data_IF_407932679767
#
_entry.id   IF_407932679767
#
_cell.length_a   1.000
_cell.length_b   1.000
_cell.length_c   1.000
_cell.angle_alpha   90.00
_cell.angle_beta   90.00
_cell.angle_gamma   90.00
#
_symmetry.space_group_name_H-M   'P 1'
#
loop_
_entity.id
_entity.type
_entity.pdbx_description
1 polymer ?
#
# COMPACT_ATOMS: atom_id res chain seq x y z
N UNK A 1 12.56 -7.93 23.43
CA UNK A 1 11.92 -6.57 21.94
C UNK A 1 12.28 -7.32 20.77
N UNK A 2 13.14 -8.62 19.83
CA UNK A 2 12.53 -8.94 18.78
C UNK A 2 11.20 -9.52 18.44
N UNK A 3 10.45 -9.93 19.49
CA UNK A 3 8.61 -10.27 19.41
C UNK A 3 7.90 -9.33 19.50
N UNK A 4 8.37 -8.20 19.88
CA UNK A 4 7.98 -7.08 20.32
C UNK A 4 8.10 -6.14 18.51
N UNK A 5 9.09 -6.44 18.19
CA UNK A 5 9.62 -5.68 16.99
C UNK A 5 8.36 -5.97 15.77
N UNK A 6 8.36 -7.66 16.20
CA UNK A 6 7.96 -8.42 14.68
C UNK A 6 6.15 -7.93 14.84
N UNK A 7 5.78 -7.54 16.40
CA UNK A 7 4.44 -7.33 16.12
C UNK A 7 3.83 -5.67 15.93
N UNK A 8 5.03 -5.09 16.12
CA UNK A 8 5.14 -3.50 15.83
C UNK A 8 4.91 -3.82 14.37
N UNK A 9 5.97 -4.55 13.61
CA UNK A 9 5.69 -4.25 11.91
C UNK A 9 5.06 -4.92 11.45
N UNK A 10 4.06 -5.82 12.32
CA UNK A 10 2.39 -6.40 11.53
C UNK A 10 1.64 -5.14 11.67
N UNK A 11 1.42 -4.77 12.81
CA UNK A 11 0.36 -3.56 13.10
C UNK A 11 0.40 -2.48 12.03
N UNK A 12 1.72 -1.99 12.21
CA UNK A 12 2.07 -1.26 10.70
C UNK A 12 2.03 -1.46 9.64
N UNK A 13 2.45 -2.67 9.51
CA UNK A 13 2.08 -3.32 8.07
C UNK A 13 0.62 -2.97 7.37
N UNK A 14 -0.15 -3.18 8.48
CA UNK A 14 -2.21 -3.48 8.53
C UNK A 14 -2.48 -1.85 8.29
N UNK A 15 -2.08 -1.14 9.19
CA UNK A 15 -2.48 0.37 9.24
C UNK A 15 -1.92 1.03 7.88
N UNK A 16 -0.65 0.98 7.69
CA UNK A 16 -0.40 1.05 6.11
C UNK A 16 -1.36 0.85 4.88
N UNK A 17 -1.47 -0.20 4.80
CA UNK A 17 -1.96 -1.06 3.74
C UNK A 17 -3.61 -0.85 4.16
N UNK A 18 -4.37 -0.76 5.29
CA UNK A 18 -5.41 0.14 5.36
C UNK A 18 -5.81 1.28 4.72
N UNK A 19 -5.00 2.01 5.20
CA UNK A 19 -4.81 4.02 4.72
C UNK A 19 -4.65 3.77 3.28
N UNK A 20 -3.87 2.93 2.76
CA UNK A 20 -3.91 2.68 1.33
C UNK A 20 -5.19 2.84 0.18
N UNK A 21 -5.72 1.80 1.29
CA UNK A 21 -7.19 1.17 0.23
C UNK A 21 -7.99 2.56 0.80
N UNK A 22 -8.16 2.82 1.68
CA UNK A 22 -9.66 3.79 2.10
C UNK A 22 -9.24 4.92 1.57
N UNK A 23 -7.50 5.27 1.02
CA UNK A 23 -7.10 6.45 0.60
C UNK A 23 -6.86 7.89 1.17
N UNK A 24 -6.28 7.29 2.33
CA UNK A 24 -6.10 8.64 3.65
C UNK A 24 -4.97 8.66 3.82
N UNK A 25 -4.44 9.63 3.18
CA UNK A 25 -3.05 10.41 2.08
C UNK A 25 -2.48 10.59 3.73
N UNK A 26 -2.91 11.22 4.28
CA UNK A 26 -2.05 11.96 5.53
C UNK A 26 -1.83 10.90 6.77
N UNK A 27 -2.95 9.82 6.66
CA UNK A 27 -2.54 8.72 8.12
C UNK A 27 -1.77 7.65 6.87
N UNK A 28 -1.74 7.51 5.73
CA UNK A 28 -1.02 6.36 4.73
C UNK A 28 0.59 7.21 5.20
N UNK A 29 0.73 8.37 5.25
CA UNK A 29 2.31 9.16 5.27
C UNK A 29 2.90 9.16 6.88
N UNK A 30 1.90 9.24 7.69
CA UNK A 30 2.57 8.86 8.98
C UNK A 30 2.71 7.09 9.03
N UNK A 31 1.79 6.43 8.73
CA UNK A 31 2.61 4.94 8.84
C UNK A 31 3.73 4.52 7.98
N UNK A 32 3.68 5.09 6.39
CA UNK A 32 4.90 5.09 5.78
C UNK A 32 6.00 5.11 6.50
N UNK A 33 6.10 6.55 7.39
CA UNK A 33 7.68 6.31 7.92
C UNK A 33 7.76 5.63 9.17
N UNK A 34 6.92 5.47 10.11
CA UNK A 34 6.72 4.27 11.00
C UNK A 34 6.85 2.53 10.47
N UNK A 35 6.55 2.57 8.85
CA UNK A 35 6.60 0.87 8.74
C UNK A 35 7.99 1.12 8.00
N UNK A 36 8.57 2.59 7.91
CA UNK A 36 9.86 2.64 6.68
C UNK A 36 11.41 2.28 8.11
N UNK A 37 10.67 2.84 9.32
CA UNK A 37 11.78 2.81 10.43
C UNK A 37 11.88 1.52 11.18
N UNK A 38 10.90 0.93 11.18
CA UNK A 38 11.09 -0.75 11.54
C UNK A 38 12.04 -1.38 10.59
N UNK A 39 11.46 -1.16 9.64
CA UNK A 39 11.84 -1.98 8.30
C UNK A 39 13.76 -1.67 8.06
N UNK A 40 13.88 -0.72 8.00
CA UNK A 40 15.23 -0.17 8.39
C UNK A 40 15.93 -0.55 9.81
N UNK A 41 15.67 -1.12 10.77
CA UNK A 41 15.83 -1.50 11.82
C UNK A 41 16.24 -2.77 11.78
N UNK A 42 15.66 -3.82 10.63
CA UNK A 42 16.10 -5.42 10.46
C UNK A 42 17.47 -5.61 10.32
N UNK A 43 17.91 -6.08 10.32
CA UNK A 43 19.30 -6.97 10.28
C UNK A 43 19.41 -7.93 9.16
N UNK A 44 18.26 -8.40 9.38
CA UNK A 44 17.59 -9.38 8.04
C UNK A 44 15.81 -9.43 8.21
N UNK A 45 15.46 -9.60 7.04
CA UNK A 45 13.83 -9.50 7.17
C UNK A 45 13.64 -11.17 7.66
N UNK A 46 12.98 -11.29 8.64
CA UNK A 46 12.55 -12.85 8.76
C UNK A 46 11.51 -13.28 7.54
N UNK A 47 11.48 -14.71 7.35
CA UNK A 47 10.95 -15.20 6.09
C UNK A 47 9.55 -15.56 6.17
N UNK A 48 8.98 -15.02 7.38
CA UNK A 48 7.30 -15.31 7.84
C UNK A 48 7.09 -14.22 7.61
N UNK A 49 7.92 -13.14 7.76
CA UNK A 49 7.59 -11.02 7.46
C UNK A 49 8.05 -10.70 6.03
N UNK A 50 8.81 -11.69 5.07
CA UNK A 50 8.75 -11.21 3.78
C UNK A 50 7.61 -10.26 2.87
N UNK A 51 6.35 -10.91 3.09
CA UNK A 51 5.52 -10.71 2.41
C UNK A 51 5.20 -9.17 2.76
N UNK A 52 4.84 -9.04 4.07
CA UNK A 52 4.88 -7.78 4.68
C UNK A 52 5.34 -6.64 4.46
N UNK A 53 6.90 -7.07 4.54
CA UNK A 53 7.73 -5.86 4.00
C UNK A 53 7.63 -5.77 2.65
N UNK A 54 7.82 -6.50 1.33
CA UNK A 54 7.55 -6.50 0.24
C UNK A 54 5.88 -5.35 0.13
N UNK A 55 4.85 -5.62 0.71
CA UNK A 55 3.49 -5.15 0.29
C UNK A 55 3.91 -3.61 0.70
N UNK A 56 4.14 -3.63 1.98
CA UNK A 56 4.98 -2.32 2.41
C UNK A 56 5.58 -1.42 1.79
N UNK A 57 6.52 -1.96 1.03
CA UNK A 57 7.86 -1.56 0.20
C UNK A 57 7.06 -1.06 -1.12
N UNK A 58 6.19 -2.14 -1.87
CA UNK A 58 5.44 -1.74 -2.98
C UNK A 58 4.57 -0.74 -2.60
N UNK A 59 4.02 -0.05 -1.62
CA UNK A 59 2.84 0.64 -1.27
C UNK A 59 3.33 2.01 -1.08
N UNK A 60 4.14 2.11 -0.46
CA UNK A 60 5.32 3.10 -0.70
C UNK A 60 5.18 3.80 -2.12
N UNK A 61 6.03 3.06 -2.45
CA UNK A 61 6.68 3.58 -4.10
C UNK A 61 5.72 3.67 -4.91
N UNK A 62 4.60 2.54 -4.60
CA UNK A 62 3.18 3.45 -5.95
C UNK A 62 2.60 4.69 -5.00
N UNK A 63 2.93 4.98 -3.92
CA UNK A 63 1.88 6.11 -3.22
C UNK A 63 3.62 7.43 -4.33
N UNK A 64 4.32 7.44 -4.13
CA UNK A 64 5.43 8.33 -4.75
C UNK A 64 5.55 7.96 -6.65
N UNK A 65 5.10 6.99 -7.33
CA UNK A 65 5.00 6.86 -8.41
C UNK A 65 4.97 7.70 -9.69
N UNK A 66 4.28 8.58 -9.16
CA UNK A 66 4.06 9.55 -10.55
C UNK A 66 5.50 10.74 -10.33
N UNK A 67 6.30 10.87 -9.49
CA UNK A 67 7.22 11.68 -8.77
C UNK A 67 8.37 10.91 -9.41
N UNK A 68 9.21 11.47 -10.48
CA UNK A 68 10.32 11.60 -11.00
C UNK A 68 11.97 11.53 -10.26
N UNK A 69 11.40 12.67 -9.44
CA UNK A 69 12.30 13.30 -8.23
C UNK A 69 12.79 12.59 -7.14
N UNK A 70 12.12 11.64 -7.11
CA UNK A 70 11.99 10.90 -5.67
C UNK A 70 13.01 9.58 -6.34
N UNK A 71 13.70 9.04 -5.16
CA UNK A 71 14.81 8.05 -5.47
C UNK A 71 14.54 7.24 -4.41
N UNK A 72 14.47 5.95 -4.36
CA UNK A 72 14.27 4.75 -3.47
C UNK A 72 15.25 3.98 -3.20
N UNK A 73 16.27 4.05 -4.90
CA UNK A 73 17.50 2.64 -5.10
C UNK A 73 18.58 3.69 -4.83
N UNK A 74 19.97 3.36 -4.53
CA UNK A 74 20.96 3.62 -4.94
C UNK A 74 21.19 4.01 -6.51
N UNK A 75 21.27 3.51 -7.45
CA UNK A 75 20.92 3.98 -8.51
C UNK A 75 19.61 5.13 -9.12
N UNK A 76 20.05 6.18 -9.58
CA UNK A 76 19.22 7.48 -9.25
C UNK A 76 18.31 7.42 -10.79
N UNK A 77 19.13 6.69 -11.41
CA UNK A 77 17.88 6.35 -13.22
C UNK A 77 16.69 5.70 -12.39
N UNK A 78 16.96 4.34 -11.32
CA UNK A 78 15.41 3.68 -10.72
C UNK A 78 14.41 4.39 -10.65
N UNK A 79 13.13 4.70 -11.06
CA UNK A 79 12.00 5.24 -10.77
C UNK A 79 11.74 5.05 -10.09
N UNK A 80 10.91 5.56 -9.25
CA UNK A 80 9.65 4.86 -8.57
C UNK A 80 8.60 3.65 -8.64
N UNK A 81 8.48 3.30 -9.85
CA UNK A 81 7.84 2.65 -10.33
C UNK A 81 8.49 1.24 -10.86
N UNK A 82 9.53 1.62 -11.48
CA UNK A 82 10.82 0.44 -11.47
C UNK A 82 11.06 0.05 -10.25
N UNK A 83 11.59 0.67 -9.45
CA UNK A 83 11.54 0.43 -8.20
C UNK A 83 10.51 -0.73 -7.40
N UNK A 84 8.88 -0.09 -7.30
CA UNK A 84 7.74 -0.73 -7.58
C UNK A 84 7.64 -2.20 -7.94
N UNK A 85 8.16 -2.40 -8.93
CA UNK A 85 7.97 -3.55 -10.03
C UNK A 85 8.96 -4.67 -9.21
N UNK A 86 9.89 -4.38 -8.76
CA UNK A 86 10.70 -5.11 -8.15
C UNK A 86 10.40 -5.41 -6.97
N UNK A 87 9.68 -5.40 -5.94
CA UNK A 87 8.90 -5.83 -5.48
C UNK A 87 7.69 -6.84 -5.50
N UNK A 88 7.04 -6.22 -6.60
CA UNK A 88 5.58 -6.82 -7.12
C UNK A 88 6.84 -8.47 -7.27
N UNK A 89 7.29 -8.02 -8.02
CA UNK A 89 7.56 -9.49 -8.63
C UNK A 89 8.23 -10.57 -7.51
N UNK A 90 8.68 -9.68 -6.33
CA UNK A 90 8.79 -10.41 -5.16
C UNK A 90 7.68 -10.76 -4.40
N UNK A 91 6.89 -10.12 -4.60
CA UNK A 91 5.41 -10.71 -3.86
C UNK A 91 5.06 -12.33 -4.57
N UNK A 92 5.08 -11.79 -5.72
CA UNK A 92 4.69 -12.65 -6.89
C UNK A 92 4.96 -14.22 -6.85
N UNK A 93 6.16 -14.13 -6.09
CA UNK A 93 7.02 -15.45 -5.82
C UNK A 93 6.51 -16.33 -4.77
N UNK A 94 6.19 -14.88 -3.30
CA UNK A 94 5.48 -15.76 -2.39
C UNK A 94 3.97 -16.10 -2.39
N UNK A 95 3.53 -15.77 -3.36
CA UNK A 95 2.41 -16.46 -3.74
C UNK A 95 1.83 -16.75 -4.92
N UNK A 96 1.38 -18.34 -5.30
CA UNK A 96 0.84 -18.85 -6.62
C UNK A 96 -0.72 -18.63 -6.92
N UNK A 97 -1.41 -18.48 -5.66
CA UNK A 97 -2.81 -18.53 -5.99
C UNK A 97 -3.49 -17.29 -6.86
N UNK A 98 -2.89 -15.87 -7.25
CA UNK A 98 -3.42 -15.34 -8.03
C UNK A 98 -2.96 -14.59 -9.28
N UNK A 99 -2.35 -15.70 -9.62
CA UNK A 99 -2.12 -15.53 -11.05
C UNK A 99 -2.59 -14.58 -12.44
N UNK A 100 -3.57 -14.76 -12.39
CA UNK A 100 -4.42 -13.35 -13.49
C UNK A 100 -4.25 -11.74 -12.77
N UNK A 101 -4.74 -12.09 -11.50
CA UNK A 101 -4.57 -10.32 -10.76
C UNK A 101 -2.40 -10.08 -10.44
N UNK A 102 -1.73 -10.93 -10.21
CA UNK A 102 -0.46 -10.92 -9.85
C UNK A 102 0.08 -9.90 -11.46
N UNK A 103 -0.36 -10.86 -12.68
CA UNK A 103 -0.06 -10.64 -14.08
C UNK A 103 -0.61 -9.34 -14.85
N UNK A 104 -2.13 -9.19 -14.58
CA UNK A 104 -3.09 -7.52 -14.63
C UNK A 104 -1.99 -6.55 -14.09
N UNK A 105 -1.16 -6.89 -12.76
CA UNK A 105 -0.74 -5.33 -12.05
C UNK A 105 0.15 -5.77 -12.64
N UNK A 106 1.27 -6.50 -12.76
CA UNK A 106 2.71 -6.30 -13.22
C UNK A 106 2.57 -5.49 -14.66
N UNK A 107 1.60 -6.07 -15.55
CA UNK A 107 1.86 -5.36 -16.80
C UNK A 107 1.00 -3.52 -16.60
N UNK A 108 0.46 -3.38 -15.50
CA UNK A 108 0.03 -2.12 -14.97
C UNK A 108 0.96 -1.34 -14.56
N UNK A 109 2.17 -1.89 -13.64
CA UNK A 109 3.41 -1.36 -13.35
C UNK A 109 3.79 -1.00 -15.09
N UNK A 110 4.48 -1.88 -15.25
CA UNK A 110 5.65 -2.06 -16.76
C UNK A 110 4.69 -0.52 -17.28
N UNK A 111 2.97 -0.62 -17.69
CA UNK A 111 2.83 0.59 -18.92
C UNK A 111 2.87 1.82 -17.99
N UNK A 112 2.75 2.07 -16.92
CA UNK A 112 2.22 3.28 -15.98
C UNK A 112 4.09 3.91 -15.90
N UNK A 113 5.09 2.43 -15.74
CA UNK A 113 6.72 3.13 -16.00
C UNK A 113 6.80 4.17 -16.93
N UNK A 114 6.18 4.17 -18.22
CA UNK A 114 6.79 4.28 -19.43
C UNK A 114 5.75 5.28 -19.56
N UNK A 115 4.60 5.13 -19.19
CA UNK A 115 3.53 6.34 -19.52
C UNK A 115 3.89 7.77 -18.22
N UNK A 116 3.78 7.31 -17.76
CA UNK A 116 4.64 8.54 -16.58
C UNK A 116 5.94 9.41 -16.70
N UNK A 117 6.88 8.47 -17.77
CA UNK A 117 8.10 9.40 -18.24
C UNK A 117 7.43 9.97 -19.26
N UNK A 118 6.40 9.46 -20.14
CA UNK A 118 5.90 10.34 -21.30
C UNK A 118 4.88 11.86 -21.22
N UNK A 119 4.23 10.93 -19.82
CA UNK A 119 3.44 12.68 -19.34
C UNK A 119 4.18 13.70 -18.91
N UNK A 120 5.72 13.40 -18.50
CA UNK A 120 6.72 14.46 -18.61
C UNK A 120 7.46 14.99 -19.44
N UNK A 121 6.97 14.34 -20.39
CA UNK A 121 7.64 14.57 -21.46
C UNK A 121 9.38 13.92 -22.10
N UNK A 122 9.71 13.28 -20.86
CA UNK A 122 11.12 12.52 -20.78
C UNK A 122 10.94 11.21 -22.00
N UNK A 123 10.75 11.71 -22.95
CA UNK A 123 11.05 10.71 -24.08
C UNK A 123 12.28 9.87 -23.93
N UNK A 124 13.51 10.52 -24.44
CA UNK A 124 14.69 9.54 -24.00
C UNK A 124 14.53 8.77 -23.06
N UNK A 125 14.77 9.05 -21.24
CA UNK A 125 14.59 8.36 -20.79
C UNK A 125 13.43 7.34 -20.59
N UNK A 126 12.37 7.78 -20.99
CA UNK A 126 11.09 6.59 -21.27
C UNK A 126 11.66 5.59 -22.00
N UNK A 127 12.29 5.35 -23.39
CA UNK A 127 13.00 4.84 -24.12
C UNK A 127 14.00 4.01 -23.37
N UNK A 128 14.62 4.79 -22.51
CA UNK A 128 15.78 3.77 -22.14
C UNK A 128 15.62 3.12 -20.96
N UNK A 129 14.38 3.23 -20.16
CA UNK A 129 13.39 2.61 -18.98
C UNK A 129 12.68 1.47 -19.62
N UNK A 130 12.00 1.44 -21.40
CA UNK A 130 11.47 0.53 -21.65
C UNK A 130 12.55 -0.79 -21.86
N UNK A 131 13.38 -0.03 -22.30
CA UNK A 131 14.77 -1.00 -23.12
C UNK A 131 15.25 -2.10 -21.37
N UNK A 132 15.46 -1.59 -21.05
CA UNK A 132 15.74 -1.62 -18.99
C UNK A 132 14.51 -3.31 -18.82
N UNK A 133 13.41 -2.58 -19.20
CA UNK A 133 11.82 -3.31 -18.68
C UNK A 133 11.73 -5.09 -19.28
N UNK A 134 12.25 -4.90 -20.54
CA UNK A 134 12.06 -5.90 -21.28
C UNK A 134 13.21 -6.46 -22.02
N UNK A 135 14.17 -6.65 -21.27
CA UNK A 135 15.78 -7.49 -21.51
C UNK A 135 15.34 -9.25 -21.40
N UNK A 136 15.76 -9.30 -22.84
CA UNK A 136 15.31 -11.00 -23.11
C UNK A 136 13.91 -11.73 -22.33
N UNK A 137 13.22 -11.30 -22.87
CA UNK A 137 11.82 -11.41 -22.23
C UNK A 137 10.52 -11.79 -23.55
N UNK A 138 10.81 -12.85 -23.89
CA UNK A 138 10.13 -13.11 -25.28
C UNK A 138 8.43 -13.13 -24.77
N UNK A 139 8.17 -13.24 -23.38
CA UNK A 139 6.36 -13.05 -23.43
C UNK A 139 6.34 -11.47 -23.12
N UNK A 140 6.83 -11.36 -23.06
CA UNK A 140 6.33 -9.49 -22.80
C UNK A 140 7.10 -8.77 -24.02
N UNK A 141 7.57 -9.96 -25.30
CA UNK A 141 7.59 -8.70 -26.69
C UNK A 141 6.22 -8.53 -27.39
N UNK A 142 4.94 -8.48 -27.22
CA UNK A 142 3.95 -7.92 -27.67
C UNK A 142 3.96 -6.99 -26.71
N UNK A 143 4.23 -6.34 -25.65
CA UNK A 143 3.51 -5.23 -24.75
C UNK A 143 4.76 -4.18 -25.01
N UNK A 144 5.91 -4.78 -25.52
CA UNK A 144 7.07 -3.85 -25.46
C UNK A 144 7.19 -3.33 -26.85
N UNK A 145 6.60 -3.95 -27.97
CA UNK A 145 6.32 -3.11 -29.48
C UNK A 145 5.22 -2.32 -29.29
N UNK A 146 3.95 -2.50 -28.68
CA UNK A 146 3.17 -1.88 -28.50
C UNK A 146 3.83 -0.15 -27.80
N UNK A 147 4.61 -0.53 -26.75
CA UNK A 147 5.27 0.60 -25.68
C UNK A 147 6.03 1.46 -26.73
N UNK A 148 6.63 0.93 -27.62
CA UNK A 148 7.57 1.20 -28.32
C UNK A 148 7.05 2.04 -29.54
N UNK A 149 6.16 1.62 -30.06
CA UNK A 149 5.17 2.21 -31.18
C UNK A 149 4.46 3.85 -30.56
N UNK A 150 3.79 3.56 -29.40
CA UNK A 150 3.58 4.77 -28.31
C UNK A 150 4.70 6.10 -28.40
N UNK A 151 5.83 5.36 -27.95
CA UNK A 151 7.11 6.61 -27.88
C UNK A 151 7.20 6.59 -29.36
N UNK A 152 7.89 6.18 -30.07
CA UNK A 152 7.54 7.09 -31.48
C UNK A 152 6.74 7.95 -32.12
N UNK A 153 5.75 7.82 -31.60
CA UNK A 153 4.81 8.76 -31.60
C UNK A 153 5.05 9.58 -30.76
N UNK A 154 5.02 9.87 -29.89
CA UNK A 154 5.54 10.88 -28.47
C UNK A 154 3.87 11.45 -28.42
N UNK A 155 3.26 10.65 -28.10
CA UNK A 155 1.38 10.85 -27.92
C UNK A 155 1.33 10.15 -26.31
N UNK A 156 1.31 10.73 -25.23
CA UNK A 156 1.13 10.21 -24.21
C UNK A 156 -0.40 9.98 -23.68
N UNK A 157 -1.35 10.32 -24.50
CA UNK A 157 -2.94 10.35 -24.73
C UNK A 157 -3.46 9.37 -25.51
N UNK A 158 -2.85 8.33 -26.26
CA UNK A 158 -3.33 6.85 -26.66
C UNK A 158 -4.21 6.28 -25.95
N UNK A 159 -5.44 5.71 -26.55
CA UNK A 159 -6.35 4.68 -25.64
C UNK A 159 -5.75 3.49 -25.08
N UNK A 160 -4.13 3.28 -25.62
CA UNK A 160 -3.76 2.00 -24.76
C UNK A 160 -3.10 3.00 -23.52
N UNK A 161 -2.84 4.02 -23.11
CA UNK A 161 -2.06 4.62 -22.00
C UNK A 161 -3.77 5.35 -21.08
N UNK A 162 -4.70 5.74 -21.76
CA UNK A 162 -5.74 6.08 -21.10
C UNK A 162 -6.62 4.73 -20.26
N UNK A 163 -6.86 2.90 -21.30
CA UNK A 163 -7.23 2.16 -20.52
C UNK A 163 -6.84 1.58 -19.40
N UNK A 164 -4.98 1.65 -19.64
CA UNK A 164 -4.00 1.00 -18.74
C UNK A 164 -3.98 2.27 -17.62
N UNK A 165 -5.09 3.06 -16.95
CA UNK A 165 -4.17 4.38 -16.00
C UNK A 165 -3.81 4.05 -15.19
N UNK A 166 -3.28 5.35 -14.53
CA UNK A 166 -2.98 5.06 -13.20
C UNK A 166 -3.90 4.82 -12.00
N UNK A 167 -4.91 5.28 -12.77
CA UNK A 167 -6.15 4.82 -10.92
C UNK A 167 -6.24 3.79 -11.17
N UNK A 168 -6.79 2.66 -12.73
CA UNK A 168 -6.77 1.08 -12.84
C UNK A 168 -5.61 0.72 -11.86
N UNK A 169 -4.00 0.91 -11.74
CA UNK A 169 -3.66 0.27 -11.04
C UNK A 169 -4.10 0.59 -9.71
N UNK A 170 -3.67 2.03 -8.99
CA UNK A 170 -4.28 1.94 -7.64
C UNK A 170 -5.64 0.94 -7.38
N UNK A 171 -6.05 0.93 -8.19
CA UNK A 171 -8.12 0.37 -7.72
C UNK A 171 -6.86 -1.43 -7.93
N UNK A 172 -6.30 -1.93 -8.34
CA UNK A 172 -5.78 -3.01 -8.54
C UNK A 172 -5.11 -3.68 -7.62
N UNK A 173 -4.13 -2.63 -6.80
CA UNK A 173 -3.42 -2.52 -6.31
C UNK A 173 -4.02 -3.16 -4.67
N UNK A 174 -4.83 -2.07 -4.60
CA UNK A 174 -6.18 -1.88 -3.55
C UNK A 174 -6.73 -3.12 -2.87
N UNK A 175 -7.08 -3.93 -4.26
CA UNK A 175 -7.71 -5.55 -4.31
C UNK A 175 -6.71 -6.13 -3.57
N UNK A 176 -5.65 -6.13 -4.26
CA UNK A 176 -4.51 -7.25 -3.64
C UNK A 176 -4.42 -6.96 -2.27
N UNK A 177 -4.35 -5.73 -1.92
CA UNK A 177 -3.89 -5.21 -0.50
C UNK A 177 -4.97 -5.84 0.05
N UNK A 178 -6.74 -5.53 0.07
CA UNK A 178 -7.75 -5.81 0.67
C UNK A 178 -7.46 -7.46 0.84
N UNK A 179 -6.59 -8.40 -0.16
CA UNK A 179 -7.13 -9.93 -0.30
C UNK A 179 -5.49 -9.99 0.89
N UNK A 180 -4.69 -9.39 1.20
CA UNK A 180 -3.87 -9.58 1.74
C UNK A 180 -4.32 -9.61 3.11
N UNK A 181 -4.83 -8.05 3.48
CA UNK A 181 -5.54 -8.14 5.00
C UNK A 181 -6.25 -8.76 5.49
N UNK A 182 -7.29 -9.74 4.41
CA UNK A 182 -8.08 -10.93 5.21
C UNK A 182 -6.90 -11.85 5.30
N UNK A 183 -6.61 -12.33 4.74
CA UNK A 183 -5.30 -13.50 5.20
C UNK A 183 -4.70 -13.21 6.55
N UNK A 184 -4.18 -11.90 7.11
CA UNK A 184 -3.67 -11.78 7.91
C UNK A 184 -4.29 -10.57 9.00
N UNK A 185 -5.65 -11.15 8.89
CA UNK A 185 -6.06 -10.82 9.87
C UNK A 185 -6.34 -11.26 11.58
N UNK A 186 -5.24 -11.99 11.73
CA UNK A 186 -4.90 -12.34 13.13
C UNK A 186 -3.64 -11.64 14.11
N UNK A 187 -3.61 -10.60 13.52
CA UNK A 187 -2.64 -9.73 14.32
C UNK A 187 -2.77 -9.88 15.78
N UNK A 188 -1.85 -9.93 16.33
CA UNK A 188 -2.18 -9.83 17.80
C UNK A 188 -2.45 -8.53 18.58
N UNK A 189 -1.64 -7.45 17.79
CA UNK A 189 -1.84 -6.05 18.43
C UNK A 189 -2.93 -5.62 18.53
N UNK A 190 -3.90 -5.69 16.88
CA UNK A 190 -5.06 -5.40 16.80
C UNK A 190 -6.05 -6.28 17.63
N UNK A 191 -5.55 -7.99 17.60
CA UNK A 191 -6.96 -8.18 18.62
C UNK A 191 -6.43 -7.89 19.66
N UNK A 192 -5.32 -7.76 20.93
CA UNK A 192 -5.31 -7.02 21.95
C UNK A 192 -5.66 -5.47 22.42
N UNK A 193 -6.11 -4.93 21.27
CA UNK A 193 -6.48 -3.60 21.35
C UNK A 193 -7.57 -3.60 21.12
N UNK A 194 -8.67 -4.21 20.16
CA UNK A 194 -9.79 -3.96 20.36
C UNK A 194 -10.59 -5.23 21.06
N UNK A 195 -9.79 -5.57 22.40
CA UNK A 195 -10.35 -6.46 23.61
C UNK A 195 -10.52 -5.49 24.40
N UNK A 196 -9.36 -4.88 24.36
CA UNK A 196 -8.94 -3.77 25.31
C UNK A 196 -10.47 -2.63 25.55
N UNK A 197 -10.48 -1.84 24.33
CA UNK A 197 -11.59 -1.32 24.12
C UNK A 197 -12.72 -1.89 24.34
N UNK A 198 -12.84 -2.93 24.16
CA UNK A 198 -14.37 -4.08 24.49
C UNK A 198 -14.78 -3.59 25.81
N UNK A 199 -13.59 -4.07 26.46
CA UNK A 199 -13.63 -4.28 27.73
C UNK A 199 -13.99 -2.86 28.90
N UNK A 200 -13.33 -1.85 28.13
CA UNK A 200 -13.33 -0.46 28.30
C UNK A 200 -14.74 0.09 28.28
N UNK A 201 -15.39 -0.39 27.24
CA UNK A 201 -16.54 0.05 26.69
C UNK A 201 -18.08 -0.74 27.69
N UNK A 202 -18.00 -2.27 28.01
CA UNK A 202 -18.39 -2.80 28.72
C UNK A 202 -18.36 -1.71 30.01
N UNK A 203 -17.07 -1.53 30.20
CA UNK A 203 -16.90 -1.26 31.89
C UNK A 203 -17.57 0.46 32.08
N UNK A 204 -17.70 1.03 31.19
CA UNK A 204 -18.29 2.32 30.67
C UNK A 204 -20.01 2.06 30.66
N UNK A 205 -20.38 1.05 30.35
CA UNK A 205 -21.86 0.67 30.11
C UNK A 205 -22.11 0.43 31.39
N UNK A 206 -21.60 -0.38 31.88
CA UNK A 206 -21.92 -1.28 33.21
C UNK A 206 -21.23 0.43 34.51
N UNK A 207 -20.46 1.26 34.38
CA UNK A 207 -20.56 2.77 34.63
C UNK A 207 -22.08 3.17 34.75
N UNK A 208 -22.68 3.52 33.29
CA UNK A 208 -23.80 4.17 33.03
C UNK A 208 -24.95 3.55 33.82
N UNK A 209 -25.04 2.01 33.41
CA UNK A 209 -26.20 1.73 34.58
C UNK A 209 -26.26 1.76 35.91
N UNK A 210 -25.07 2.16 36.28
CA UNK A 210 -24.79 2.27 38.11
C UNK A 210 -25.09 3.65 38.10
N UNK A 211 -24.95 4.56 37.57
CA UNK A 211 -24.76 6.82 37.49
C UNK A 211 -26.28 6.75 37.22
N UNK A 212 -27.50 6.03 36.65
CA UNK A 212 -28.97 6.65 36.56
C UNK A 212 -29.47 7.10 38.23
N UNK A 213 -28.44 7.69 38.64
CA UNK A 213 -28.66 9.02 40.11
C UNK A 213 -27.54 9.65 40.47
N UNK A 214 -28.10 11.06 39.77
CA UNK A 214 -27.05 12.17 40.11
C UNK A 214 -26.52 12.38 38.88
N UNK A 215 -26.52 13.48 38.67
CA UNK A 215 -25.78 14.58 38.31
C UNK A 215 -25.26 15.51 37.02
N UNK A 216 -25.32 16.20 36.60
CA UNK A 216 -25.52 16.97 35.10
C UNK A 216 -23.93 18.00 35.21
N UNK A 217 -23.07 17.24 35.11
CA UNK A 217 -21.91 18.43 34.37
C UNK A 217 -20.68 17.72 33.95
N UNK A 218 -21.23 17.07 32.67
CA UNK A 218 -20.20 16.62 31.61
C UNK A 218 -20.17 16.91 30.12
N UNK A 219 -20.76 17.77 29.58
CA UNK A 219 -21.30 17.69 28.30
C UNK A 219 -19.63 17.68 27.22
N UNK A 220 -19.15 18.74 27.34
CA UNK A 220 -17.80 18.83 26.52
C UNK A 220 -16.65 17.20 26.20
N UNK A 221 -16.82 16.67 27.46
CA UNK A 221 -15.96 15.15 27.24
C UNK A 221 -16.81 14.45 27.22
N UNK A 222 -18.17 14.48 26.78
CA UNK A 222 -19.35 13.28 26.44
C UNK A 222 -18.69 13.31 24.58
N UNK A 223 -18.76 14.92 24.47
CA UNK A 223 -18.73 15.07 22.84
C UNK A 223 -17.21 14.39 21.90
N UNK A 224 -16.45 14.45 22.67
CA UNK A 224 -14.95 14.26 22.13
C UNK A 224 -15.15 12.23 22.55
N UNK A 225 -15.41 11.56 23.09
CA UNK A 225 -15.31 10.13 23.15
C UNK A 225 -16.44 9.41 22.39
N UNK A 226 -17.75 10.22 21.96
CA UNK A 226 -18.42 9.80 20.96
C UNK A 226 -18.22 9.88 19.57
N UNK A 227 -17.22 10.79 19.17
CA UNK A 227 -16.50 11.26 17.79
C UNK A 227 -15.30 10.01 17.84
N UNK A 228 -14.77 9.51 19.13
CA UNK A 228 -14.24 8.52 18.91
C UNK A 228 -14.28 6.89 18.29
N UNK A 229 -15.79 6.68 19.68
CA UNK A 229 -16.18 5.39 19.03
C UNK A 229 -16.80 5.36 17.91
N UNK A 230 -17.39 6.30 17.45
CA UNK A 230 -17.85 6.50 16.14
C UNK A 230 -17.02 6.33 14.64
N UNK A 231 -15.99 6.63 14.89
CA UNK A 231 -14.49 6.57 14.44
C UNK A 231 -14.31 5.04 14.08
N UNK A 232 -13.87 4.61 15.79
CA UNK A 232 -13.87 3.43 15.75
C UNK A 232 -15.02 2.24 14.90
N UNK A 233 -15.83 2.82 15.29
CA UNK A 233 -17.17 1.92 14.15
C UNK A 233 -17.33 2.07 13.08
N UNK A 234 -16.66 3.35 12.41
CA UNK A 234 -16.71 3.27 11.20
C UNK A 234 -15.28 3.07 10.58
N UNK A 235 -14.16 2.86 11.59
CA UNK A 235 -13.56 1.88 11.29
C UNK A 235 -13.59 0.34 11.09
N UNK A 236 -14.15 -0.09 12.33
CA UNK A 236 -14.07 -1.69 11.89
C UNK A 236 -15.42 -2.04 11.04
N UNK A 237 -16.27 -1.17 10.16
CA UNK A 237 -17.46 -1.46 8.81
C UNK A 237 -17.92 -2.84 8.97
N UNK A 238 -19.67 -2.85 9.36
CA UNK A 238 -19.98 -4.07 9.03
C UNK A 238 -19.72 -4.62 7.65
#
# INVERSE_FOLDING_TARGET
>A
EAVAADWMLEFACYCLCRHFVEGREAEFRRWRDVAHALISGLSKVPKHQKKMVYICQLLIRIAKGKNLEFHFENDQRISPLESALFFWTLLEREEIKLEKLHEDIRRLIQIQIVAVHMENGYYKEATEVLERLFTDSESDKPLRVKLATVLKNKDPYVPLLQSFSYNLLINKIKSYTELFMKENETNFLIQAATKQVESKGLRATALQNKTVTDDESNLETKQRFVFSIILLRDMFGQ
#
